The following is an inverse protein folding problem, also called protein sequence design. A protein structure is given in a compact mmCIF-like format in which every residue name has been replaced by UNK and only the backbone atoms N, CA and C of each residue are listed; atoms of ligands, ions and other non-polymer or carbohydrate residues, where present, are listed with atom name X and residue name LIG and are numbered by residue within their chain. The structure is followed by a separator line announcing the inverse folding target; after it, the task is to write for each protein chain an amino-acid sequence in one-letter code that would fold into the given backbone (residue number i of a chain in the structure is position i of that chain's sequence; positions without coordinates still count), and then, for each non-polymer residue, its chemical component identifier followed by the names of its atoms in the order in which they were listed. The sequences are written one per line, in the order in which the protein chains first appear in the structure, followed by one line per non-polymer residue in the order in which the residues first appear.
data_IF_812570446214
#
_entry.id   IF_812570446214
#
_cell.length_a   1.000
_cell.length_b   1.000
_cell.length_c   1.000
_cell.angle_alpha   90.00
_cell.angle_beta   90.00
_cell.angle_gamma   90.00
#
_symmetry.space_group_name_H-M   'P 1'
#
loop_
_entity.id
_entity.type
_entity.pdbx_description
1 polymer ?
#
# COMPACT_ATOMS: atom_id res chain seq x y z
N UNK A 1 1.15 -27.73 -7.47
CA UNK A 1 0.40 -26.33 -8.27
C UNK A 1 -0.14 -25.28 -7.36
N UNK A 2 -0.24 -25.43 -6.33
CA UNK A 2 -1.05 -24.93 -5.38
C UNK A 2 -0.14 -23.75 -4.20
N UNK A 3 1.21 -24.70 -4.07
CA UNK A 3 1.94 -24.13 -2.94
C UNK A 3 2.57 -23.08 -3.31
N UNK A 4 2.69 -22.63 -4.82
CA UNK A 4 3.35 -21.19 -5.18
C UNK A 4 2.20 -20.26 -5.25
N UNK A 5 0.95 -20.45 -5.64
CA UNK A 5 0.27 -19.47 -5.68
C UNK A 5 -0.14 -18.92 -4.34
N UNK A 6 0.08 -19.91 -3.17
CA UNK A 6 -0.07 -19.68 -1.58
C UNK A 6 1.17 -18.68 -1.08
N UNK A 7 2.31 -18.93 -1.72
CA UNK A 7 3.60 -18.16 -1.48
C UNK A 7 3.59 -17.00 -1.99
N UNK A 8 2.90 -16.77 -3.29
CA UNK A 8 2.79 -15.69 -3.63
C UNK A 8 1.88 -14.69 -2.96
N UNK A 9 0.90 -15.19 -2.63
CA UNK A 9 -0.38 -14.31 -1.74
C UNK A 9 -0.02 -14.26 -0.75
N UNK A 10 0.96 -14.73 0.16
CA UNK A 10 1.51 -14.46 1.50
C UNK A 10 2.61 -13.51 1.43
N UNK A 11 3.54 -13.49 0.26
CA UNK A 11 4.24 -12.16 -0.26
C UNK A 11 3.68 -11.21 -0.04
N UNK A 12 2.60 -10.95 -1.13
CA UNK A 12 1.59 -9.85 -1.42
C UNK A 12 1.28 -9.44 0.02
N UNK A 13 0.22 -10.03 0.42
CA UNK A 13 0.00 -10.05 2.07
C UNK A 13 0.87 -9.22 3.08
N UNK A 14 1.99 -9.63 2.93
CA UNK A 14 3.53 -8.97 4.06
C UNK A 14 4.17 -7.64 2.96
N UNK A 15 3.91 -7.70 1.85
CA UNK A 15 3.83 -6.31 0.94
C UNK A 15 2.99 -5.15 1.29
N UNK A 16 2.07 -5.91 1.27
CA UNK A 16 0.54 -5.30 1.74
C UNK A 16 0.66 -4.24 3.16
N UNK A 17 1.11 -5.16 3.94
CA UNK A 17 1.01 -4.54 5.57
C UNK A 17 2.01 -3.75 5.58
N UNK A 18 3.20 -4.00 4.91
CA UNK A 18 4.17 -3.13 4.75
C UNK A 18 4.12 -1.75 4.48
N UNK A 19 3.24 -1.51 3.54
CA UNK A 19 2.69 -0.38 2.63
C UNK A 19 2.00 0.52 3.75
N UNK A 20 1.00 -0.66 3.99
CA UNK A 20 -0.34 0.26 4.83
C UNK A 20 0.43 0.94 6.44
N UNK A 21 1.22 0.24 6.56
CA UNK A 21 2.45 0.58 7.93
C UNK A 21 3.31 1.51 7.75
N UNK A 22 3.63 2.08 6.71
CA UNK A 22 4.29 3.10 5.63
C UNK A 22 3.08 4.50 5.93
N UNK A 23 2.20 4.25 5.07
CA UNK A 23 0.89 4.69 5.28
C UNK A 23 0.69 5.84 6.43
N UNK A 24 0.44 4.68 7.19
CA UNK A 24 0.17 4.68 8.44
C UNK A 24 1.29 5.75 9.25
N UNK A 25 2.40 5.51 9.25
CA UNK A 25 3.40 6.26 9.87
C UNK A 25 3.36 7.68 9.43
N UNK A 26 3.11 7.71 8.34
CA UNK A 26 3.50 8.65 7.35
C UNK A 26 2.19 10.30 7.55
N UNK A 27 1.01 9.25 7.52
CA UNK A 27 -0.43 10.00 7.82
C UNK A 27 -0.26 10.27 9.81
N UNK A 28 0.60 9.78 10.66
CA UNK A 28 0.35 10.10 12.24
C UNK A 28 1.46 11.65 12.63
N UNK A 29 2.35 11.64 11.41
CA UNK A 29 3.26 13.15 11.31
C UNK A 29 2.40 13.71 10.35
N UNK A 30 0.99 13.65 9.84
CA UNK A 30 0.30 14.86 9.03
C UNK A 30 -0.41 15.36 10.21
N UNK A 31 -0.53 15.49 11.17
CA UNK A 31 -1.59 16.44 12.17
C UNK A 31 -1.80 17.97 11.99
N UNK A 32 -2.14 17.50 10.84
CA UNK A 32 -2.83 19.36 10.78
C UNK A 32 -2.64 20.33 10.23
N UNK A 33 -0.93 20.59 10.53
CA UNK A 33 -0.20 22.04 10.33
C UNK A 33 0.23 21.46 8.86
N UNK A 34 -0.59 22.18 7.61
CA UNK A 34 -0.47 22.44 6.30
C UNK A 34 -0.14 23.92 6.56
N UNK A 35 1.43 24.38 6.62
CA UNK A 35 2.20 25.16 6.33
C UNK A 35 2.39 25.30 4.86
N UNK A 36 2.23 26.04 4.21
CA UNK A 36 2.63 26.57 3.05
C UNK A 36 3.74 26.46 2.08
N UNK A 37 4.30 25.68 2.42
CA UNK A 37 5.91 24.81 1.73
C UNK A 37 5.97 23.76 0.96
N UNK A 38 6.89 23.60 -0.04
CA UNK A 38 6.53 22.46 -0.77
C UNK A 38 7.12 20.86 -0.48
N UNK A 39 6.98 21.21 1.42
CA UNK A 39 7.10 20.32 1.87
C UNK A 39 5.77 19.42 2.00
N UNK A 40 4.64 19.80 1.83
CA UNK A 40 3.32 19.56 1.97
C UNK A 40 2.96 18.50 0.55
N UNK A 41 3.41 19.64 -0.22
CA UNK A 41 3.48 18.56 -1.84
C UNK A 41 3.89 16.98 -1.97
N UNK A 42 5.11 17.46 -1.83
CA UNK A 42 5.63 16.14 -1.64
C UNK A 42 5.25 15.23 -0.43
N UNK A 43 5.06 15.09 0.39
CA UNK A 43 4.20 14.27 1.22
C UNK A 43 3.16 13.87 0.61
N UNK A 44 2.59 14.73 0.15
CA UNK A 44 0.94 14.31 -0.12
C UNK A 44 1.39 13.45 -1.67
N UNK A 45 2.40 13.97 -2.10
CA UNK A 45 2.86 12.99 -3.38
C UNK A 45 3.32 11.49 -3.38
N UNK A 46 4.11 11.36 -1.96
CA UNK A 46 4.46 10.15 -1.63
C UNK A 46 3.16 9.60 -0.96
N UNK A 47 2.34 9.91 -0.33
CA UNK A 47 1.02 9.26 0.00
C UNK A 47 0.07 9.25 -1.18
N UNK A 48 0.09 9.92 -2.03
CA UNK A 48 -0.62 9.07 -2.96
C UNK A 48 0.25 7.76 -3.75
N UNK A 49 1.32 7.92 -4.23
CA UNK A 49 2.42 6.77 -4.55
C UNK A 49 2.13 5.75 -3.66
N UNK A 50 2.31 5.75 -2.54
CA UNK A 50 2.04 4.50 -1.65
C UNK A 50 0.60 4.07 -1.84
N UNK A 51 -0.46 4.71 -1.42
CA UNK A 51 -1.98 4.61 -1.89
C UNK A 51 -2.31 3.68 -3.28
N UNK A 52 -1.35 4.39 -4.30
CA UNK A 52 -1.58 4.03 -5.18
C UNK A 52 -1.16 1.85 -5.26
N UNK A 53 -0.04 1.88 -5.06
CA UNK A 53 0.74 0.96 -4.21
C UNK A 53 0.03 -0.25 -4.21
N UNK A 54 -0.67 0.67 -2.53
CA UNK A 54 -1.83 -0.56 -1.71
C UNK A 54 -2.88 -0.99 -2.55
N UNK A 55 -3.39 -0.17 -3.56
CA UNK A 55 -4.64 -0.17 -4.41
C UNK A 55 -4.02 -1.78 -5.82
N UNK A 56 -3.16 -1.40 -6.00
CA UNK A 56 -2.03 -2.40 -7.24
C UNK A 56 -2.04 -3.62 -6.60
N UNK A 57 -1.57 -3.98 -5.02
CA UNK A 57 -1.45 -4.85 -4.60
C UNK A 57 -2.40 -5.50 -4.11
N UNK A 58 -3.97 -4.56 -3.60
CA UNK A 58 -4.82 -5.45 -3.63
C UNK A 58 -4.93 -5.97 -4.56
N UNK A 59 -5.48 -5.59 -5.46
CA UNK A 59 -6.15 -5.91 -7.02
C UNK A 59 -5.55 -7.20 -7.30
N UNK A 60 -4.01 -7.08 -7.39
CA UNK A 60 -3.58 -8.57 -7.81
C UNK A 60 -3.67 -9.59 -6.31
N UNK A 61 -4.10 -9.39 -5.05
CA UNK A 61 -4.27 -10.00 -4.33
C UNK A 61 -6.32 -10.87 -4.99
N UNK A 62 -6.55 -10.03 -5.39
CA UNK A 62 -7.85 -10.07 -5.31
C UNK A 62 -7.99 -11.27 -6.74
N UNK A 63 -7.29 -10.70 -7.95
CA UNK A 63 -6.81 -11.97 -8.99
C UNK A 63 -6.73 -12.73 -8.75
N UNK A 64 -5.92 -13.14 -7.99
CA UNK A 64 -5.13 -14.68 -7.53
C UNK A 64 -6.23 -15.25 -6.79
N UNK A 65 -7.23 -14.89 -5.99
CA UNK A 65 -8.62 -15.62 -5.12
C UNK A 65 -9.05 -15.85 -5.94
N UNK A 66 -10.02 -14.83 -6.84
CA UNK A 66 -10.77 -14.68 -7.89
C UNK A 66 -10.48 -16.09 -8.76
N UNK A 67 -9.25 -15.80 -9.13
CA UNK A 67 -9.11 -17.54 -10.46
C UNK A 67 -8.79 -18.37 -9.79
N UNK A 68 -9.19 -18.73 -8.37
CA UNK A 68 -9.25 -19.98 -7.43
C UNK A 68 -10.48 -20.36 -7.22
N UNK A 69 -11.59 -19.33 -7.10
CA UNK A 69 -12.70 -20.08 -7.50
C UNK A 69 -13.64 -20.41 -8.66
#
# INVERSE_FOLDING_TARGET
MYAEKEKKLTELRKKLAKYEGKLAQKMKRYRGVIHESGLSEMRHNEVMVIQAIIADLKREIQEIITTTG
#
